data_IF_398796343226
#
_entry.id   IF_398796343226
#
_cell.length_a   1.000
_cell.length_b   1.000
_cell.length_c   1.000
_cell.angle_alpha   90.00
_cell.angle_beta   90.00
_cell.angle_gamma   90.00
#
_symmetry.space_group_name_H-M   'P 1'
#
loop_
_entity.id
_entity.type
_entity.pdbx_description
1 polymer ?
#
# COMPACT_ATOMS: atom_id res chain seq x y z
N UNK A 1 -10.53 -1.33 -19.21
CA UNK A 1 -9.03 -1.02 -18.77
C UNK A 1 -8.60 -2.62 -18.18
N UNK A 2 -7.11 -2.67 -18.84
CA UNK A 2 -6.84 -4.10 -18.16
C UNK A 2 -6.15 -4.15 -16.96
N UNK A 3 -6.31 -5.08 -16.29
CA UNK A 3 -6.13 -4.78 -14.61
C UNK A 3 -4.67 -4.78 -14.16
N UNK A 4 -3.80 -5.25 -15.47
CA UNK A 4 -2.10 -4.59 -15.10
C UNK A 4 -2.10 -3.37 -15.37
N UNK A 5 -2.97 -2.28 -16.17
CA UNK A 5 -3.11 -1.02 -16.32
C UNK A 5 -3.34 -0.56 -14.62
N UNK A 6 -4.41 -0.88 -13.96
CA UNK A 6 -4.70 -0.26 -12.97
C UNK A 6 -3.58 -0.58 -12.00
N UNK A 7 -2.83 -1.92 -11.97
CA UNK A 7 -1.85 -1.66 -10.69
C UNK A 7 -0.94 -0.92 -10.94
N UNK A 8 -0.53 -0.57 -12.04
CA UNK A 8 0.51 0.16 -12.75
C UNK A 8 -0.05 1.77 -12.29
N UNK A 9 -1.35 2.23 -12.79
CA UNK A 9 -1.73 3.39 -12.38
C UNK A 9 -1.81 3.42 -10.88
N UNK A 10 -2.51 2.72 -9.93
CA UNK A 10 -1.99 2.95 -8.45
C UNK A 10 -0.72 3.10 -7.88
N UNK A 11 0.23 2.28 -8.35
CA UNK A 11 1.61 2.69 -7.95
C UNK A 11 1.83 4.03 -8.36
N UNK A 12 1.74 4.72 -9.77
CA UNK A 12 2.10 5.61 -9.81
C UNK A 12 1.70 6.92 -9.74
N UNK A 13 0.40 6.91 -9.10
CA UNK A 13 -0.41 7.64 -8.31
C UNK A 13 -0.15 8.10 -6.93
N UNK A 14 0.52 7.23 -6.23
CA UNK A 14 1.40 7.35 -4.66
C UNK A 14 2.41 8.04 -5.16
N UNK A 15 3.68 7.36 -6.44
CA UNK A 15 4.64 8.17 -6.47
C UNK A 15 4.07 9.60 -6.68
N UNK A 16 3.41 9.72 -7.81
CA UNK A 16 3.15 11.23 -8.54
C UNK A 16 2.33 11.97 -7.14
N UNK A 17 1.66 11.58 -6.01
CA UNK A 17 1.67 12.13 -5.17
C UNK A 17 2.78 12.90 -3.86
N UNK A 18 3.05 11.86 -3.69
CA UNK A 18 4.57 11.77 -2.62
C UNK A 18 6.08 12.81 -3.78
N UNK A 19 5.73 12.66 -4.46
CA UNK A 19 6.71 14.00 -5.23
C UNK A 19 6.01 15.10 -5.48
N UNK A 20 4.97 15.09 -5.60
CA UNK A 20 4.22 16.35 -5.75
C UNK A 20 4.43 17.07 -4.31
N UNK A 21 4.19 16.45 -3.42
CA UNK A 21 3.96 16.96 -1.71
C UNK A 21 4.92 17.16 -1.51
N UNK A 22 7.10 17.05 -1.74
CA UNK A 22 7.66 17.29 -1.65
C UNK A 22 8.51 18.08 -2.05
N UNK A 23 7.85 18.25 -3.76
CA UNK A 23 7.82 19.43 -5.01
C UNK A 23 7.54 20.76 -3.82
N UNK A 24 6.21 20.49 -3.29
CA UNK A 24 6.07 21.82 -2.47
C UNK A 24 6.51 21.61 -0.92
N UNK A 25 7.61 20.99 -0.99
CA UNK A 25 8.83 22.08 0.17
C UNK A 25 7.94 21.19 1.29
N UNK A 26 7.08 19.67 1.15
CA UNK A 26 6.75 19.38 2.31
C UNK A 26 7.91 17.79 2.33
N UNK A 27 8.65 17.67 3.78
CA UNK A 27 9.30 16.41 4.46
C UNK A 27 8.67 15.32 4.72
N UNK A 28 7.35 15.83 5.12
CA UNK A 28 6.04 14.33 6.04
C UNK A 28 4.84 14.51 5.32
N UNK A 29 3.85 14.27 5.43
CA UNK A 29 2.55 14.11 5.18
C UNK A 29 1.68 12.94 6.29
N UNK A 30 0.83 13.16 6.71
CA UNK A 30 -0.56 12.21 7.06
C UNK A 30 -0.53 11.75 5.64
N UNK A 31 -1.16 10.13 6.42
CA UNK A 31 -1.84 9.17 5.29
C UNK A 31 -3.32 10.14 4.56
N UNK A 32 -3.93 10.58 5.39
CA UNK A 32 -5.14 11.65 4.76
C UNK A 32 -4.58 12.45 3.90
N UNK A 33 -3.07 12.87 4.48
CA UNK A 33 -2.64 14.27 2.59
C UNK A 33 -2.68 13.13 1.60
N UNK A 34 -1.62 12.24 1.87
CA UNK A 34 -1.23 11.35 0.82
C UNK A 34 -2.26 11.28 -0.15
N UNK A 35 -3.43 10.34 0.56
CA UNK A 35 -4.70 9.41 0.08
C UNK A 35 -5.95 10.74 0.51
N UNK A 36 -5.76 11.56 -0.43
CA UNK A 36 -6.67 12.67 0.10
C UNK A 36 -7.90 11.89 -0.21
N UNK A 37 -8.71 12.26 0.89
CA UNK A 37 -10.15 12.44 0.71
C UNK A 37 -10.59 10.10 1.51
N UNK A 38 -9.40 9.93 1.45
CA UNK A 38 -9.74 8.37 1.96
C UNK A 38 -10.54 7.90 3.23
N UNK A 39 -11.27 6.84 3.05
CA UNK A 39 -12.21 6.11 4.21
C UNK A 39 -11.33 5.35 5.22
N UNK A 40 -11.63 5.54 6.61
CA UNK A 40 -10.35 5.16 7.69
C UNK A 40 -10.92 5.19 8.95
N UNK A 41 -9.63 4.80 9.81
CA UNK A 41 -9.96 5.30 11.33
C UNK A 41 -9.21 6.25 11.45
N UNK A 42 -9.25 7.13 12.23
CA UNK A 42 -8.73 8.55 12.85
C UNK A 42 -7.33 8.16 12.69
N UNK A 43 -6.84 7.22 13.86
CA UNK A 43 -6.17 6.67 14.12
C UNK A 43 -4.94 6.53 13.14
N UNK A 44 -5.30 5.54 11.94
CA UNK A 44 -4.98 5.14 10.59
C UNK A 44 -4.62 6.82 9.52
N UNK A 45 -5.23 7.37 9.81
CA UNK A 45 -5.58 8.26 8.39
C UNK A 45 -4.14 9.77 9.40
N UNK A 46 -4.22 9.82 10.96
CA UNK A 46 -3.22 10.50 11.60
C UNK A 46 -1.85 10.25 11.43
N UNK A 47 -1.77 9.29 10.88
CA UNK A 47 0.00 8.56 10.79
C UNK A 47 0.58 9.50 9.72
N UNK A 48 1.40 10.09 10.38
CA UNK A 48 2.62 10.69 9.88
C UNK A 48 3.65 10.21 9.40
N UNK A 49 4.11 9.97 8.14
CA UNK A 49 5.23 9.34 7.40
C UNK A 49 6.27 10.74 6.78
N UNK A 50 7.50 9.83 6.97
CA UNK A 50 8.67 10.62 5.54
C UNK A 50 8.19 10.66 4.53
N UNK A 51 8.31 11.61 3.72
CA UNK A 51 8.41 11.85 2.43
C UNK A 51 9.37 11.49 1.60
N UNK A 52 9.73 10.66 0.82
CA UNK A 52 10.96 10.22 -0.22
C UNK A 52 10.89 10.46 -1.41
N UNK A 53 11.72 10.65 -2.35
CA UNK A 53 11.17 10.54 -3.74
C UNK A 53 10.95 9.02 -4.24
N UNK A 54 10.01 9.10 -4.86
CA UNK A 54 9.44 7.58 -5.06
C UNK A 54 9.42 7.21 -6.75
N UNK A 55 10.34 6.12 -7.45
CA UNK A 55 9.94 5.60 -8.49
C UNK A 55 9.08 4.61 -8.55
N UNK A 56 8.55 4.21 -9.92
CA UNK A 56 7.65 2.93 -9.79
C UNK A 56 8.54 1.84 -10.73
N UNK A 57 8.15 1.03 -9.69
CA UNK A 57 9.07 -0.57 -10.82
C UNK A 57 8.33 -1.87 -10.75
N UNK A 58 7.95 -2.79 -11.73
CA UNK A 58 7.45 -3.61 -11.90
C UNK A 58 8.54 -5.40 -11.14
N UNK A 59 7.94 -5.53 -9.96
CA UNK A 59 8.65 -7.08 -9.81
C UNK A 59 8.50 -8.05 -10.72
N UNK A 60 9.32 -8.79 -11.17
CA UNK A 60 9.12 -10.32 -11.66
C UNK A 60 8.28 -11.61 -10.73
N UNK A 61 9.20 -11.30 -9.11
CA UNK A 61 8.66 -12.55 -8.30
C UNK A 61 6.98 -12.02 -7.99
N UNK A 62 6.69 -12.83 -7.20
CA UNK A 62 5.81 -12.81 -6.78
C UNK A 62 6.06 -12.26 -4.57
N UNK A 63 5.59 -10.86 -4.36
CA UNK A 63 5.71 -10.91 -2.96
C UNK A 63 4.65 -11.44 -2.29
N UNK A 64 5.20 -12.33 -0.85
CA UNK A 64 6.35 -11.89 -0.12
C UNK A 64 7.60 -12.58 -0.67
N UNK A 65 8.71 -11.54 -0.95
CA UNK A 65 10.08 -12.09 -1.67
C UNK A 65 11.03 -11.31 -0.64
N UNK A 66 11.86 -12.09 -0.76
CA UNK A 66 13.45 -11.67 -0.08
C UNK A 66 14.11 -10.52 -0.69
N UNK A 67 14.12 -11.65 -1.95
CA UNK A 67 15.22 -10.56 -3.64
C UNK A 67 14.23 -10.52 -4.42
N UNK A 68 14.34 -9.40 -4.76
CA UNK A 68 13.04 -8.88 -5.90
C UNK A 68 13.55 -8.48 -6.97
N UNK A 69 13.54 -8.83 -8.48
CA UNK A 69 14.32 -8.14 -9.11
C UNK A 69 13.01 -7.63 -10.34
N UNK A 70 13.61 -6.65 -11.15
CA UNK A 70 12.82 -5.71 -12.03
C UNK A 70 12.84 -6.74 -13.53
N UNK A 71 11.86 -6.26 -14.14
CA UNK A 71 11.89 -7.41 -15.63
C UNK A 71 13.28 -7.53 -16.74
N UNK A 72 14.20 -6.46 -15.95
CA UNK A 72 15.27 -5.89 -16.44
C UNK A 72 16.48 -7.00 -16.17
N UNK A 73 16.43 -8.07 -14.77
CA UNK A 73 16.56 -8.55 -13.72
C UNK A 73 17.75 -7.63 -12.78
N UNK A 74 17.20 -6.72 -12.91
CA UNK A 74 17.99 -5.91 -11.59
C UNK A 74 17.24 -5.89 -10.39
N UNK A 75 18.09 -5.90 -9.51
CA UNK A 75 17.93 -5.77 -7.89
C UNK A 75 16.96 -4.54 -7.54
N UNK A 76 16.31 -4.91 -6.88
CA UNK A 76 14.99 -4.00 -6.37
C UNK A 76 15.18 -4.12 -4.98
N UNK A 77 15.56 -2.96 -4.24
CA UNK A 77 15.77 -3.17 -2.66
C UNK A 77 14.46 -2.23 -2.05
N UNK A 78 13.55 -3.36 -1.94
CA UNK A 78 12.23 -2.37 -1.50
C UNK A 78 12.15 -2.36 -0.09
N UNK A 79 13.40 -2.43 0.23
CA UNK A 79 13.35 -2.34 2.28
C UNK A 79 13.85 -0.68 2.17
N UNK A 80 14.56 0.22 1.38
CA UNK A 80 15.02 1.40 1.66
C UNK A 80 13.68 2.58 1.16
N UNK A 81 11.95 1.58 0.56
CA UNK A 81 11.45 2.59 0.30
C UNK A 81 11.20 3.91 -0.42
N UNK A 82 12.01 3.59 -1.59
CA UNK A 82 11.85 4.64 -2.81
C UNK A 82 11.34 4.26 -3.99
N UNK A 83 10.71 2.91 -4.11
CA UNK A 83 9.78 2.58 -4.55
C UNK A 83 8.54 2.08 -4.55
N UNK A 84 8.03 2.38 -5.63
CA UNK A 84 6.31 1.49 -5.18
C UNK A 84 6.66 0.46 -6.21
N UNK A 85 6.50 -0.47 -5.80
CA UNK A 85 6.10 -1.87 -6.43
C UNK A 85 5.16 -2.24 -6.80
N UNK A 86 4.62 -2.46 -8.14
CA UNK A 86 3.98 -3.62 -8.74
C UNK A 86 4.11 -4.57 -8.51
N UNK A 87 3.55 -5.64 -8.08
CA UNK A 87 3.59 -6.78 -7.95
C UNK A 87 3.78 -8.39 -8.96
N UNK A 88 4.35 -8.86 -8.45
CA UNK A 88 4.12 -10.09 -9.89
C UNK A 88 3.24 -10.71 -10.17
N UNK A 89 2.85 -10.77 -11.52
CA UNK A 89 1.43 -11.43 -12.20
C UNK A 89 1.09 -12.78 -11.01
N UNK A 90 -0.30 -12.81 -11.03
CA UNK A 90 -1.06 -14.11 -9.89
C UNK A 90 -0.30 -13.59 -8.50
N UNK A 91 0.23 -13.00 -7.64
CA UNK A 91 0.92 -13.16 -6.86
C UNK A 91 -0.96 -13.45 -5.68
N UNK A 92 -0.01 -13.90 -4.58
CA UNK A 92 -1.26 -14.18 -3.69
C UNK A 92 -1.22 -12.89 -2.76
N UNK A 93 -0.61 -12.04 -2.85
CA UNK A 93 -0.54 -10.90 -1.81
C UNK A 93 -1.62 -9.99 -2.46
N UNK A 94 -1.07 -8.85 -2.40
CA UNK A 94 -1.30 -7.45 -2.86
C UNK A 94 -0.70 -6.90 -4.24
N UNK A 95 -1.11 -6.23 -5.26
CA UNK A 95 -1.51 -5.31 -6.34
C UNK A 95 0.34 -4.83 -6.23
N UNK A 96 0.05 -3.68 -5.37
CA UNK A 96 1.66 -2.54 -5.62
C UNK A 96 1.37 -2.52 -3.56
N UNK A 97 3.33 -2.18 -3.39
CA UNK A 97 3.49 -2.01 -2.03
C UNK A 97 4.68 -0.96 -2.19
N UNK A 98 4.60 -0.24 -0.79
CA UNK A 98 6.00 0.92 -0.59
C UNK A 98 6.45 0.60 0.63
N UNK A 99 7.46 0.63 1.68
CA UNK A 99 7.96 0.98 2.72
C UNK A 99 8.11 2.35 3.04
N UNK A 100 7.31 2.70 3.95
CA UNK A 100 7.53 4.03 4.41
C UNK A 100 8.03 4.31 6.01
N UNK A 101 8.79 5.30 6.47
CA UNK A 101 9.70 5.75 7.90
C UNK A 101 8.15 6.62 8.39
N UNK A 102 7.88 6.13 9.99
CA UNK A 102 6.76 7.67 10.44
C UNK A 102 7.84 8.32 11.12
N UNK A 103 7.37 9.28 10.91
CA UNK A 103 7.59 10.79 11.39
C UNK A 103 7.61 10.53 13.45
N UNK A 104 6.23 10.33 14.22
CA UNK A 104 6.58 9.85 15.28
C UNK A 104 6.62 8.15 16.18
N UNK A 105 7.90 8.71 16.04
CA UNK A 105 8.85 7.36 16.82
C UNK A 105 8.61 7.20 18.29
N UNK A 106 7.39 6.83 18.55
CA UNK A 106 7.40 6.13 20.64
C UNK A 106 8.20 4.41 19.89
N UNK A 107 9.14 4.46 21.10
CA UNK A 107 9.95 3.32 21.26
C UNK A 107 8.92 2.17 21.20
N UNK A 108 7.55 2.37 21.54
CA UNK A 108 6.69 1.33 21.49
C UNK A 108 6.15 0.91 19.86
N UNK A 109 6.39 1.55 18.96
CA UNK A 109 5.54 1.69 18.17
C UNK A 109 6.01 1.19 16.81
N UNK A 110 6.04 0.68 16.18
CA UNK A 110 6.74 0.18 14.67
C UNK A 110 7.35 1.34 13.67
N UNK A 111 9.04 1.45 14.09
CA UNK A 111 9.12 2.46 13.39
C UNK A 111 8.65 2.82 11.48
N UNK A 112 8.71 1.48 10.98
CA UNK A 112 8.13 1.64 9.37
C UNK A 112 6.44 0.94 9.23
N UNK A 113 5.95 1.33 8.47
CA UNK A 113 5.11 1.06 7.51
C UNK A 113 5.64 0.78 6.47
N UNK A 114 4.19 -0.73 6.50
CA UNK A 114 4.30 -1.37 4.92
C UNK A 114 3.21 -1.21 3.70
N UNK A 115 3.30 -0.44 3.10
CA UNK A 115 1.51 0.01 2.82
C UNK A 115 1.70 -0.96 1.48
N UNK A 116 0.57 -1.75 1.54
CA UNK A 116 -0.23 -2.19 0.73
C UNK A 116 -1.24 -2.04 -0.40
N UNK A 117 -0.77 -1.43 -1.24
CA UNK A 117 -2.12 -1.06 -2.67
C UNK A 117 -2.84 -2.10 -3.12
N UNK A 118 -4.01 -2.37 -3.07
CA UNK A 118 -4.77 -3.26 -3.11
C UNK A 118 -5.63 -3.11 -4.25
N UNK A 119 -6.05 -3.05 -5.65
CA UNK A 119 -6.51 -2.51 -6.65
C UNK A 119 -7.56 -3.31 -6.81
N UNK A 120 -8.87 -2.39 -7.04
CA UNK A 120 -10.19 -3.46 -6.49
C UNK A 120 -11.19 -3.04 -8.14
N UNK A 121 -11.37 -3.66 -9.20
CA UNK A 121 -12.02 -3.53 -10.57
C UNK A 121 -13.48 -4.81 -10.21
N UNK A 122 -14.31 -4.12 -9.76
CA UNK A 122 -15.41 -5.16 -9.78
C UNK A 122 -16.63 -4.61 -11.50
N UNK A 123 -16.94 -5.63 -12.02
CA UNK A 123 -18.08 -5.81 -12.89
C UNK A 123 -19.10 -5.86 -12.40
N UNK A 124 -20.18 -5.30 -13.09
CA UNK A 124 -21.56 -4.50 -12.23
C UNK A 124 -22.25 -5.49 -11.32
N UNK A 125 -22.55 -5.52 -10.50
CA UNK A 125 -23.69 -6.57 -9.74
C UNK A 125 -22.90 -6.94 -8.27
N UNK A 126 -21.81 -6.88 -7.40
CA UNK A 126 -21.18 -7.02 -6.74
C UNK A 126 -20.38 -6.65 -5.87
N UNK A 127 -21.09 -6.12 -5.07
CA UNK A 127 -20.52 -4.88 -3.86
C UNK A 127 -19.37 -5.15 -3.03
N UNK A 128 -18.40 -4.66 -2.69
CA UNK A 128 -17.26 -5.20 -2.11
C UNK A 128 -17.73 -4.54 -0.62
N UNK A 129 -17.86 -5.39 0.48
CA UNK A 129 -17.88 -5.05 1.66
C UNK A 129 -16.78 -4.60 2.72
N UNK A 130 -17.06 -4.05 3.64
CA UNK A 130 -15.84 -3.64 4.61
C UNK A 130 -15.36 -5.48 5.05
N UNK A 131 -16.68 -6.31 5.17
CA UNK A 131 -16.31 -7.58 5.50
C UNK A 131 -15.18 -7.97 4.53
N UNK A 132 -15.59 -8.16 3.26
CA UNK A 132 -14.50 -8.42 2.26
C UNK A 132 -12.62 -7.85 2.52
N UNK A 133 -13.02 -6.53 2.69
CA UNK A 133 -11.58 -5.69 3.08
C UNK A 133 -11.00 -6.44 4.23
N UNK A 134 -12.02 -6.29 5.55
CA UNK A 134 -11.52 -6.71 6.56
C UNK A 134 -10.25 -8.37 6.23
N UNK A 135 -11.45 -8.99 5.65
CA UNK A 135 -10.89 -10.37 5.46
C UNK A 135 -9.66 -10.57 4.74
N UNK A 136 -9.30 -9.71 3.69
CA UNK A 136 -8.13 -9.42 2.94
C UNK A 136 -6.88 -9.21 3.33
N UNK A 137 -7.30 -7.85 4.44
CA UNK A 137 -6.32 -6.99 5.55
C UNK A 137 -5.81 -8.54 6.63
N UNK A 138 -6.68 -9.52 6.78
CA UNK A 138 -6.26 -10.08 8.10
C UNK A 138 -5.68 -11.55 6.78
N UNK A 139 -5.68 -11.90 5.76
CA UNK A 139 -5.14 -12.51 5.06
C UNK A 139 -3.49 -12.25 4.99
N UNK A 140 -3.42 -10.63 4.37
CA UNK A 140 -2.05 -10.49 4.50
C UNK A 140 -1.51 -10.05 5.29
N UNK A 141 -1.70 -10.18 6.21
CA UNK A 141 -1.38 -10.60 8.29
C UNK A 141 -0.65 -11.77 8.37
N UNK A 142 -1.41 -13.02 8.15
CA UNK A 142 -1.43 -14.37 8.05
C UNK A 142 -0.50 -14.77 6.75
N UNK A 143 0.01 -14.44 5.78
CA UNK A 143 0.87 -14.52 4.61
C UNK A 143 1.86 -14.08 5.25
N UNK A 144 1.94 -13.17 5.68
CA UNK A 144 3.53 -12.12 6.60
C UNK A 144 3.81 -13.43 7.66
N UNK A 145 3.08 -13.11 8.36
CA UNK A 145 3.39 -14.48 9.53
C UNK A 145 3.83 -15.81 9.08
N UNK A 146 3.15 -16.29 7.83
CA UNK A 146 3.73 -17.78 7.70
C UNK A 146 4.42 -17.86 6.59
N UNK A 147 5.01 -16.34 6.20
CA UNK A 147 6.64 -17.04 5.41
C UNK A 147 7.96 -16.89 6.09
N UNK A 148 8.86 -17.78 5.44
CA UNK A 148 10.36 -17.60 5.54
C UNK A 148 10.81 -17.10 6.62
N UNK A 149 11.24 -17.52 7.57
CA UNK A 149 12.21 -16.51 8.85
C UNK A 149 12.67 -15.18 8.87
N UNK A 150 13.35 -15.39 7.46
CA UNK A 150 14.51 -14.15 7.34
C UNK A 150 13.14 -13.22 7.00
N UNK A 151 12.29 -13.43 5.93
CA UNK A 151 11.26 -12.62 5.60
C UNK A 151 10.36 -12.05 6.44
N UNK A 152 9.84 -12.51 7.59
CA UNK A 152 8.84 -12.58 8.44
C UNK A 152 9.48 -11.41 9.32
N UNK A 153 10.76 -11.77 9.75
CA UNK A 153 11.40 -11.07 10.82
C UNK A 153 11.41 -9.51 10.14
N UNK A 154 11.75 -9.32 8.56
CA UNK A 154 11.21 -8.09 8.37
C UNK A 154 10.20 -7.37 8.06
N UNK A 155 9.20 -8.11 8.13
CA UNK A 155 8.42 -8.03 7.90
C UNK A 155 6.96 -7.48 9.03
N UNK A 156 7.75 -8.52 10.26
CA UNK A 156 6.79 -8.16 11.65
C UNK A 156 7.78 -6.64 12.40
N UNK A 157 8.48 -6.14 11.62
CA UNK A 157 9.35 -4.79 12.05
C UNK A 157 8.73 -3.44 11.57
N UNK A 158 7.49 -4.02 10.91
CA UNK A 158 6.42 -3.31 9.94
C UNK A 158 4.70 -2.74 10.23
N UNK A 159 4.35 -1.85 10.41
CA UNK A 159 3.06 -1.97 10.61
C UNK A 159 2.52 -2.14 9.16
N UNK A 160 1.36 -3.33 9.05
CA UNK A 160 0.82 -3.29 7.49
C UNK A 160 -0.13 -2.56 7.43
N UNK A 161 -0.42 -1.26 6.36
CA UNK A 161 -1.27 -1.03 6.25
C UNK A 161 -2.20 -1.06 4.77
N UNK A 162 -3.63 -1.77 4.63
CA UNK A 162 -3.70 -1.78 3.63
C UNK A 162 -4.39 -0.87 2.76
N UNK A 163 -4.53 -0.22 1.54
CA UNK A 163 -5.40 0.58 1.01
C UNK A 163 -5.98 0.01 -0.16
N UNK A 164 -7.29 -0.19 -0.03
CA UNK A 164 -7.84 -0.18 -1.16
C UNK A 164 -8.53 0.91 -2.25
N UNK A 165 -7.81 0.76 -3.42
CA UNK A 165 -8.41 1.48 -4.84
C UNK A 165 -8.98 1.00 -5.53
N UNK A 166 -10.41 1.53 -4.81
CA UNK A 166 -11.64 1.32 -5.36
C UNK A 166 -12.46 2.06 -6.98
N UNK A 167 -13.22 1.62 -7.77
CA UNK A 167 -13.43 2.30 -8.60
C UNK A 167 -14.98 2.57 -8.87
N UNK A 168 -15.45 1.72 -7.90
CA UNK A 168 -16.60 1.75 -7.29
C UNK A 168 -17.32 2.43 -6.37
N UNK A 169 -18.46 2.89 -6.28
CA UNK A 169 -18.68 3.58 -4.56
C UNK A 169 -18.36 2.46 -3.29
N UNK A 170 -18.01 2.61 -2.21
CA UNK A 170 -17.81 2.21 -1.13
C UNK A 170 -18.65 2.47 -0.07
N UNK A 171 -20.21 1.96 0.47
CA UNK A 171 -21.42 2.74 1.01
C UNK A 171 -20.73 2.37 2.54
N UNK A 172 -19.81 1.26 2.78
CA UNK A 172 -19.80 0.83 4.46
C UNK A 172 -18.63 2.13 4.95
N UNK A 173 -18.97 1.77 6.13
CA UNK A 173 -18.40 2.41 7.27
C UNK A 173 -16.98 1.88 7.85
N UNK A 174 -15.29 2.26 7.67
CA UNK A 174 -14.49 1.78 7.98
C UNK A 174 -13.89 1.95 9.10
N UNK A 175 -14.16 0.67 10.44
CA UNK A 175 -13.88 0.64 11.37
C UNK A 175 -12.58 0.16 11.92
N UNK A 176 -12.06 -0.91 11.31
CA UNK A 176 -10.50 -1.38 11.09
C UNK A 176 -9.48 -0.93 11.15
N UNK A 177 -8.49 -0.72 12.18
CA UNK A 177 -7.74 -0.16 12.19
C UNK A 177 -6.40 -0.51 11.05
N UNK A 178 -5.75 0.91 10.35
CA UNK A 178 -4.52 0.26 9.55
C UNK A 178 -5.31 -0.22 8.18
N UNK A 179 -6.29 0.29 7.64
CA UNK A 179 -7.62 -0.32 6.83
C UNK A 179 -8.04 1.08 6.09
N UNK A 180 -7.93 1.50 4.67
CA UNK A 180 -7.74 2.63 4.15
C UNK A 180 -8.80 2.29 2.85
N UNK A 181 -9.85 3.41 2.07
CA UNK A 181 -10.57 3.20 0.94
C UNK A 181 -10.30 4.26 0.32
N UNK A 182 -9.72 4.20 -0.83
CA UNK A 182 -10.09 5.23 -1.87
C UNK A 182 -11.19 5.26 -3.10
N UNK A 183 -11.89 5.92 -3.41
CA UNK A 183 -13.26 5.67 -3.93
C UNK A 183 -12.83 6.44 -5.14
N UNK A 184 -13.17 5.92 -6.54
CA UNK A 184 -13.23 6.97 -7.86
C UNK A 184 -13.74 8.51 -7.40
N UNK A 185 -14.28 8.85 -6.96
CA UNK A 185 -15.05 10.11 -6.15
C UNK A 185 -14.09 10.92 -5.69
N UNK A 186 -12.63 10.21 -5.28
CA UNK A 186 -11.55 10.86 -4.81
C UNK A 186 -10.44 11.48 -5.62
N UNK A 187 -10.77 10.80 -7.17
CA UNK A 187 -9.77 11.13 -8.17
C UNK A 187 -10.13 12.73 -8.86
N UNK A 188 -10.49 13.23 -8.26
CA UNK A 188 -11.32 14.67 -8.73
C UNK A 188 -10.53 15.62 -8.37
#
# INVERSE_FOLDING_TARGET
>A
MYWQSWETFVANYDAFRTNLLIKCGKESARLSELYRGTHGTQSTLDIEVELKELSVCCAKQQFPCVELTDKKSNSIDWVKGENVIVNGTSALWEDAFVIRKKVQNNKKNKKYILILHQCKYYLSGMYYTAEDFNNKHRKNLLVSASTTKKLQNILFKRQHITVAFMIQPFGDPISTPDCLVIMKSNFK
#
